data_IF_139261174295
#
_entry.id   IF_139261174295
#
_cell.length_a   1.000
_cell.length_b   1.000
_cell.length_c   1.000
_cell.angle_alpha   90.00
_cell.angle_beta   90.00
_cell.angle_gamma   90.00
#
_symmetry.space_group_name_H-M   'P 1'
#
loop_
_entity.id
_entity.type
_entity.pdbx_description
1 polymer ?
#
# COMPACT_ATOMS: atom_id res chain seq x y z
N UNK A 1 -29.32 25.70 -13.56
CA UNK A 1 -29.39 24.49 -12.50
C UNK A 1 -28.23 23.96 -12.08
N UNK A 2 -27.44 24.58 -10.48
CA UNK A 2 -26.42 23.68 -10.37
C UNK A 2 -26.64 23.06 -9.33
N UNK A 3 -26.48 21.84 -9.74
CA UNK A 3 -26.23 20.65 -8.88
C UNK A 3 -25.34 20.69 -7.75
N UNK A 4 -25.93 20.90 -6.94
CA UNK A 4 -25.08 20.95 -5.21
C UNK A 4 -24.94 19.41 -5.13
N UNK A 5 -23.41 18.77 -5.90
CA UNK A 5 -23.00 17.28 -5.67
C UNK A 5 -22.45 17.83 -3.90
N UNK A 6 -23.14 17.51 -2.87
CA UNK A 6 -22.21 17.24 -1.51
C UNK A 6 -21.50 16.30 -1.89
N UNK A 7 -20.15 17.01 -1.69
CA UNK A 7 -18.80 16.26 -1.82
C UNK A 7 -18.80 15.61 -0.15
N UNK A 8 -18.44 14.19 -0.34
CA UNK A 8 -18.41 13.18 0.96
C UNK A 8 -17.20 14.10 1.35
N UNK A 9 -17.14 14.28 3.17
CA UNK A 9 -16.14 14.47 3.38
C UNK A 9 -15.02 13.52 3.39
N UNK A 10 -14.46 13.69 3.39
CA UNK A 10 -13.20 13.04 3.33
C UNK A 10 -12.55 12.36 5.20
N UNK A 11 -12.46 11.29 5.27
CA UNK A 11 -12.05 11.02 6.45
C UNK A 11 -10.83 11.27 7.02
N UNK A 12 -10.52 11.79 8.31
CA UNK A 12 -9.34 11.53 8.56
C UNK A 12 -7.95 11.49 8.03
N UNK A 13 -6.66 12.07 8.02
CA UNK A 13 -5.87 12.19 7.42
C UNK A 13 -5.06 10.67 8.07
N UNK A 14 -5.33 10.44 9.30
CA UNK A 14 -4.89 9.69 10.25
C UNK A 14 -5.00 7.91 9.57
N UNK A 15 -6.06 7.99 8.81
CA UNK A 15 -6.89 6.88 8.17
C UNK A 15 -5.92 6.35 7.26
N UNK A 16 -5.26 7.31 6.31
CA UNK A 16 -5.07 6.79 5.19
C UNK A 16 -3.60 6.95 5.44
N UNK A 17 -2.51 7.51 6.06
CA UNK A 17 -1.42 7.75 6.36
C UNK A 17 -0.75 6.30 6.57
N UNK A 18 -1.43 5.34 7.66
CA UNK A 18 -0.85 3.72 7.74
C UNK A 18 -1.22 3.37 6.23
N UNK A 19 -2.03 3.12 5.56
CA UNK A 19 -2.15 2.36 5.02
C UNK A 19 -1.56 2.34 3.53
N UNK A 20 -0.59 3.89 3.41
CA UNK A 20 -0.11 3.82 2.33
C UNK A 20 1.47 3.83 2.73
N UNK A 21 2.21 3.62 3.84
CA UNK A 21 3.24 2.95 4.85
C UNK A 21 2.96 1.94 4.09
N UNK A 22 2.16 0.97 4.74
CA UNK A 22 1.70 -0.75 5.17
C UNK A 22 1.71 -1.33 3.60
N UNK A 23 1.47 -0.44 2.51
CA UNK A 23 1.52 -0.79 1.05
C UNK A 23 3.20 -0.18 0.39
N UNK A 24 3.89 0.57 0.99
CA UNK A 24 5.23 0.43 0.92
C UNK A 24 5.91 -1.20 1.34
N UNK A 25 5.85 -1.37 2.19
CA UNK A 25 6.28 -2.40 2.64
C UNK A 25 5.53 -3.71 1.64
N UNK A 26 4.56 -4.02 1.32
CA UNK A 26 4.15 -4.55 0.20
C UNK A 26 4.37 -4.81 -0.76
N UNK A 27 5.11 -3.36 -1.46
CA UNK A 27 5.68 -3.33 -2.64
C UNK A 27 7.22 -4.06 -2.82
N UNK A 28 7.80 -4.00 -1.04
CA UNK A 28 8.99 -4.33 -0.83
C UNK A 28 9.13 -5.84 -0.59
N UNK A 29 7.96 -6.37 -0.08
CA UNK A 29 7.91 -7.77 -0.56
C UNK A 29 8.11 -8.11 -1.91
N UNK A 30 6.95 -7.50 -2.97
CA UNK A 30 7.44 -7.61 -4.62
C UNK A 30 8.41 -8.13 -4.76
N UNK A 31 9.36 -6.67 -4.40
CA UNK A 31 10.66 -6.85 -4.83
C UNK A 31 11.57 -8.31 -4.42
N UNK A 32 11.64 -8.37 -3.44
CA UNK A 32 11.71 -9.68 -2.57
C UNK A 32 11.70 -10.74 -3.56
N UNK A 33 10.20 -11.03 -3.58
CA UNK A 33 9.74 -12.55 -4.83
C UNK A 33 10.84 -12.17 -6.41
N UNK A 34 10.58 -10.93 -6.60
CA UNK A 34 11.38 -10.57 -8.27
C UNK A 34 12.66 -10.96 -7.85
N UNK A 35 13.66 -11.14 -6.21
CA UNK A 35 14.95 -10.92 -6.56
C UNK A 35 15.10 -12.51 -5.99
N UNK A 36 14.08 -13.52 -6.08
CA UNK A 36 14.40 -14.81 -5.83
C UNK A 36 15.06 -15.42 -7.44
N UNK A 37 15.60 -16.82 -7.54
CA UNK A 37 16.10 -17.38 -8.36
C UNK A 37 14.81 -18.31 -9.15
N UNK A 38 13.76 -18.14 -8.95
CA UNK A 38 12.65 -18.36 -9.46
C UNK A 38 11.27 -17.25 -9.68
N UNK A 39 11.70 -15.97 -10.29
CA UNK A 39 10.68 -14.82 -9.67
C UNK A 39 8.96 -15.53 -10.09
N UNK A 40 8.08 -15.34 -9.22
CA UNK A 40 6.80 -15.74 -9.02
C UNK A 40 6.01 -14.73 -9.61
N UNK A 41 6.12 -14.19 -11.00
CA UNK A 41 5.57 -12.97 -11.60
C UNK A 41 4.01 -13.19 -11.49
N UNK A 42 3.16 -14.34 -11.35
CA UNK A 42 1.96 -14.40 -10.87
C UNK A 42 1.56 -13.78 -9.43
N UNK A 43 2.70 -14.11 -8.43
CA UNK A 43 2.11 -14.14 -7.46
C UNK A 43 2.40 -12.71 -7.11
N UNK A 44 3.20 -12.25 -7.39
CA UNK A 44 3.94 -10.36 -7.43
C UNK A 44 2.71 -9.71 -8.20
N UNK A 45 1.82 -9.78 -9.14
CA UNK A 45 0.87 -9.62 -9.81
C UNK A 45 -0.53 -9.44 -8.78
N UNK A 46 -0.73 -11.02 -8.09
CA UNK A 46 -2.12 -10.67 -7.39
C UNK A 46 -1.56 -10.08 -6.27
N UNK A 47 -0.23 -9.76 -5.58
CA UNK A 47 -0.05 -8.66 -4.62
C UNK A 47 0.05 -7.32 -4.96
N UNK A 48 -0.02 -6.87 -6.09
CA UNK A 48 -0.22 -5.29 -6.43
C UNK A 48 -1.45 -5.49 -7.02
N UNK A 49 -2.61 -6.00 -6.47
CA UNK A 49 -3.89 -5.94 -6.73
C UNK A 49 -4.98 -6.16 -5.73
N UNK A 50 -4.27 -6.69 -4.54
CA UNK A 50 -5.20 -7.42 -3.14
C UNK A 50 -4.67 -6.85 -2.22
N UNK A 51 -5.31 -6.69 -0.87
CA UNK A 51 -5.26 -6.37 0.27
C UNK A 51 -4.96 -4.37 0.04
N UNK A 52 -4.24 -4.40 0.62
CA UNK A 52 -3.65 -3.07 0.98
C UNK A 52 -3.34 -1.95 -0.51
N UNK A 53 -2.94 -2.44 -1.46
CA UNK A 53 -2.42 -2.18 -2.74
C UNK A 53 -4.22 -2.33 -3.72
N UNK A 54 -5.27 -2.59 -3.15
CA UNK A 54 -6.27 -2.93 -4.04
C UNK A 54 -7.17 -0.99 -3.17
N UNK A 55 -6.95 -1.06 -2.42
CA UNK A 55 -7.30 0.57 -1.91
C UNK A 55 -5.91 1.83 -1.99
N UNK A 56 -4.75 1.47 -2.46
CA UNK A 56 -3.77 2.41 -2.44
C UNK A 56 -4.57 3.89 -3.35
N UNK A 57 -4.73 3.74 -4.27
CA UNK A 57 -5.34 4.36 -5.09
C UNK A 57 -6.21 5.37 -4.91
N UNK A 58 -7.12 5.44 -3.84
CA UNK A 58 -7.69 6.46 -2.81
C UNK A 58 -7.48 6.61 -2.13
N UNK A 59 -6.41 5.96 -1.07
CA UNK A 59 -5.69 6.27 0.09
C UNK A 59 -4.41 7.39 -0.48
N UNK A 60 -3.59 6.86 -1.41
CA UNK A 60 -2.72 8.54 -1.82
C UNK A 60 -3.64 9.71 -2.25
N UNK A 61 -4.57 9.91 -3.16
CA UNK A 61 -5.36 10.94 -3.60
C UNK A 61 -5.75 11.94 -2.44
N UNK A 62 -6.50 10.73 -1.64
CA UNK A 62 -6.81 11.45 -0.34
C UNK A 62 -5.54 12.49 0.67
N UNK A 63 -4.63 11.45 0.57
CA UNK A 63 -3.65 12.14 0.85
C UNK A 63 -2.50 13.25 0.27
N UNK A 64 -2.73 13.26 -1.03
CA UNK A 64 -2.51 14.40 -2.04
C UNK A 64 -3.62 15.62 -1.66
N UNK A 65 -5.16 15.10 -1.53
CA UNK A 65 -5.98 16.27 -1.14
C UNK A 65 -5.70 17.38 0.02
N UNK A 66 -5.23 16.36 0.78
CA UNK A 66 -4.87 16.85 2.57
C UNK A 66 -4.28 17.85 1.79
N UNK A 67 -2.52 17.47 1.44
CA UNK A 67 -1.41 17.90 0.73
C UNK A 67 -1.78 19.37 -0.19
N UNK A 68 -2.73 19.48 -0.75
CA UNK A 68 -3.13 20.20 -1.01
C UNK A 68 -3.57 21.51 -0.58
N UNK A 69 -4.71 21.07 0.58
CA UNK A 69 -5.13 21.69 1.52
C UNK A 69 -4.36 22.63 2.18
N UNK A 70 -3.32 22.49 2.33
CA UNK A 70 -1.91 22.98 3.47
C UNK A 70 -0.74 23.84 2.04
N UNK A 71 -1.54 23.67 0.70
CA UNK A 71 -0.58 24.38 -0.17
C UNK A 71 0.59 23.59 -1.27
N UNK A 72 0.70 22.28 -0.85
CA UNK A 72 1.62 21.38 -1.37
C UNK A 72 0.97 20.15 -2.31
N UNK A 73 -0.07 21.01 -2.81
CA UNK A 73 -1.29 20.48 -3.73
C UNK A 73 0.09 19.70 -5.31
N UNK A 74 0.64 21.04 -6.06
CA UNK A 74 0.97 19.97 -7.30
C UNK A 74 2.11 19.03 -7.02
N UNK A 75 3.03 19.25 -5.88
CA UNK A 75 4.38 18.22 -5.51
C UNK A 75 3.61 17.09 -5.00
N UNK A 76 2.10 16.95 -4.35
CA UNK A 76 1.83 15.66 -3.80
C UNK A 76 1.23 14.98 -4.80
N UNK A 77 0.36 15.72 -5.66
CA UNK A 77 -0.36 15.21 -7.47
C UNK A 77 0.91 14.59 -8.03
N UNK A 78 1.77 15.17 -8.67
CA UNK A 78 2.74 14.99 -9.15
C UNK A 78 3.50 13.17 -8.66
N UNK A 79 3.28 13.44 -7.41
CA UNK A 79 3.75 12.33 -6.56
C UNK A 79 2.71 10.86 -6.74
N UNK A 80 1.25 10.97 -6.79
CA UNK A 80 0.44 10.42 -7.41
C UNK A 80 0.53 9.78 -8.24
N UNK A 81 1.16 10.54 -9.58
CA UNK A 81 0.85 10.32 -11.05
C UNK A 81 2.33 9.67 -11.41
N UNK A 82 3.37 10.02 -10.42
CA UNK A 82 4.64 9.18 -10.68
C UNK A 82 4.59 7.80 -10.00
N UNK A 83 3.95 7.38 -9.35
CA UNK A 83 3.56 6.40 -8.54
C UNK A 83 2.50 5.19 -9.48
N UNK A 84 1.45 5.32 -9.96
CA UNK A 84 0.44 5.07 -10.42
C UNK A 84 0.75 4.73 -11.97
N UNK A 85 1.56 5.60 -12.35
CA UNK A 85 2.50 5.26 -13.68
C UNK A 85 3.94 3.96 -13.58
N UNK A 86 4.44 4.47 -13.02
CA UNK A 86 5.19 3.29 -12.33
C UNK A 86 4.55 1.68 -12.20
N UNK A 87 3.15 1.78 -10.85
CA UNK A 87 2.52 0.71 -10.75
C UNK A 87 1.72 0.36 -12.31
N UNK A 88 1.67 1.01 -13.46
CA UNK A 88 0.67 0.31 -14.30
C UNK A 88 2.26 -0.18 -15.38
N UNK A 89 3.36 0.13 -15.37
CA UNK A 89 4.24 -0.47 -16.03
C UNK A 89 4.80 -1.24 -15.43
N UNK A 90 4.97 -1.51 -14.16
CA UNK A 90 5.16 -2.62 -13.30
C UNK A 90 4.75 -3.96 -14.02
N UNK A 91 3.04 -3.10 -13.73
CA UNK A 91 1.86 -4.48 -13.80
C UNK A 91 2.04 -4.50 -15.59
N UNK A 92 2.32 -4.16 -16.01
CA UNK A 92 2.44 -4.34 -17.80
C UNK A 92 3.66 -5.43 -18.08
N UNK A 93 4.85 -5.38 -17.24
CA UNK A 93 6.01 -5.83 -17.22
C UNK A 93 5.87 -7.37 -16.81
N UNK A 94 4.95 -7.35 -15.41
CA UNK A 94 4.92 -8.79 -15.01
C UNK A 94 3.53 -9.40 -15.98
N UNK A 95 2.82 -9.20 -16.31
CA UNK A 95 1.77 -9.87 -17.63
C UNK A 95 2.81 -10.35 -18.27
N UNK A 96 3.61 -9.74 -19.26
CA UNK A 96 4.42 -9.94 -20.24
C UNK A 96 5.24 -11.32 -19.58
N UNK A 97 6.12 -11.19 -18.18
CA UNK A 97 6.74 -11.99 -17.76
C UNK A 97 6.12 -13.48 -18.23
N UNK A 98 4.54 -13.03 -17.49
CA UNK A 98 4.20 -14.96 -16.69
C UNK A 98 3.46 -15.27 -18.36
N UNK A 99 3.88 -14.57 -19.06
CA UNK A 99 3.76 -15.06 -20.92
C UNK A 99 4.71 -15.32 -21.35
N UNK A 100 5.72 -15.56 -20.47
CA UNK A 100 7.09 -16.17 -21.05
C UNK A 100 7.78 -15.07 -22.40
N UNK A 101 7.55 -13.84 -22.61
CA UNK A 101 7.90 -12.54 -23.41
C UNK A 101 8.77 -12.13 -22.87
N UNK A 102 10.11 -12.15 -23.85
CA UNK A 102 11.33 -10.92 -23.76
C UNK A 102 11.89 -9.81 -23.80
N UNK A 103 10.49 -9.51 -23.84
CA UNK A 103 10.56 -8.01 -23.71
C UNK A 103 10.71 -7.28 -22.09
N UNK A 104 10.66 -8.14 -20.75
CA UNK A 104 9.83 -8.49 -19.26
C UNK A 104 11.67 -8.31 -18.86
N UNK A 105 12.29 -6.95 -18.15
CA UNK A 105 13.36 -7.07 -17.71
C UNK A 105 13.22 -7.37 -15.93
N UNK A 106 13.89 -8.07 -15.17
CA UNK A 106 13.50 -7.98 -13.73
C UNK A 106 13.94 -6.71 -13.45
N UNK A 107 15.15 -6.34 -13.81
CA UNK A 107 15.76 -4.89 -13.51
C UNK A 107 14.93 -3.84 -13.86
N UNK A 108 13.89 -3.40 -14.21
CA UNK A 108 13.35 -2.98 -15.41
C UNK A 108 11.91 -2.77 -13.97
N UNK A 109 11.49 -4.03 -13.57
CA UNK A 109 10.30 -3.88 -12.97
C UNK A 109 10.75 -3.99 -11.41
N UNK A 110 11.83 -4.07 -11.43
CA UNK A 110 12.67 -3.17 -10.01
C UNK A 110 12.83 -1.89 -9.47
N UNK A 111 13.01 -0.98 -10.80
CA UNK A 111 13.32 0.26 -10.95
C UNK A 111 11.97 0.86 -10.83
N UNK A 112 11.08 0.03 -11.33
CA UNK A 112 9.28 0.51 -11.22
C UNK A 112 8.63 0.63 -9.21
N UNK A 113 9.61 -0.50 -8.95
CA UNK A 113 8.79 -0.72 -7.93
C UNK A 113 9.80 0.46 -6.93
N UNK A 114 11.01 0.83 -7.15
CA UNK A 114 11.59 1.86 -6.50
C UNK A 114 10.98 2.99 -6.96
N UNK A 115 10.45 3.36 -8.32
CA UNK A 115 9.96 5.07 -8.17
C UNK A 115 8.62 4.75 -7.57
N UNK A 116 8.25 3.98 -7.76
CA UNK A 116 6.78 4.05 -6.80
C UNK A 116 6.68 4.34 -5.55
N UNK A 117 7.87 3.34 -4.57
CA UNK A 117 8.02 3.67 -3.72
C UNK A 117 8.56 5.31 -3.23
N UNK A 118 9.41 5.43 -3.64
CA UNK A 118 9.93 6.95 -3.76
C UNK A 118 9.12 7.72 -3.73
N UNK A 119 8.05 7.57 -4.61
CA UNK A 119 6.74 8.62 -5.01
C UNK A 119 6.25 8.66 -3.84
N UNK A 120 5.85 7.65 -3.10
CA UNK A 120 4.76 7.55 -1.60
C UNK A 120 5.74 7.96 -0.58
N UNK A 121 7.01 7.55 -0.44
CA UNK A 121 7.84 8.28 0.52
C UNK A 121 7.57 10.22 0.20
N UNK A 122 7.84 10.45 -1.02
CA UNK A 122 7.90 12.50 -1.08
C UNK A 122 6.06 12.08 -0.60
N UNK A 123 5.30 11.94 -1.53
CA UNK A 123 3.98 11.90 -1.02
C UNK A 123 3.58 12.10 0.76
N UNK A 124 4.26 11.22 1.24
CA UNK A 124 4.39 11.29 2.69
C UNK A 124 5.12 12.47 3.46
N UNK A 125 6.27 13.06 2.88
CA UNK A 125 6.81 13.87 3.68
C UNK A 125 5.86 15.02 3.09
N UNK A 126 4.51 15.43 2.67
CA UNK A 126 3.75 16.38 2.31
C UNK A 126 2.93 16.78 3.55
N UNK A 127 3.01 15.26 4.57
CA UNK A 127 1.88 15.06 5.56
C UNK A 127 2.40 15.86 6.84
N UNK A 128 1.61 16.40 7.83
CA UNK A 128 1.90 16.91 9.19
C UNK A 128 2.89 15.93 9.92
N UNK A 129 4.15 16.39 10.35
CA UNK A 129 4.89 15.27 11.19
C UNK A 129 4.44 14.62 12.40
N UNK A 130 3.47 15.10 12.94
CA UNK A 130 2.83 14.61 13.80
C UNK A 130 1.89 13.42 13.60
N UNK A 131 1.45 13.56 12.65
CA UNK A 131 0.23 12.60 12.22
C UNK A 131 1.63 11.79 11.12
N UNK A 132 2.53 11.98 10.27
CA UNK A 132 3.26 11.17 9.91
C UNK A 132 3.91 9.72 11.34
N UNK A 133 4.28 10.75 11.88
CA UNK A 133 5.13 9.79 13.17
C UNK A 133 3.46 8.67 13.31
N UNK A 134 2.38 9.19 14.10
CA UNK A 134 1.37 8.51 14.33
C UNK A 134 0.76 7.07 13.39
N UNK A 135 1.16 7.38 12.22
CA UNK A 135 0.81 6.80 11.10
C UNK A 135 2.33 5.90 11.22
N UNK A 136 3.15 5.77 11.41
CA UNK A 136 4.27 5.36 11.20
C UNK A 136 4.38 4.24 12.44
N UNK A 137 3.94 4.89 13.55
CA UNK A 137 3.74 3.58 14.74
C UNK A 137 2.69 2.51 14.78
N UNK A 138 1.15 3.05 13.90
CA UNK A 138 0.30 2.36 13.70
C UNK A 138 0.88 1.03 12.36
N UNK A 139 1.58 1.52 11.62
CA UNK A 139 2.15 0.79 10.62
C UNK A 139 2.94 -0.39 11.09
N UNK A 140 3.60 0.14 12.16
CA UNK A 140 4.65 -0.73 12.90
C UNK A 140 4.20 -1.93 13.68
N UNK A 141 2.81 -1.92 14.33
CA UNK A 141 2.06 -2.29 14.98
C UNK A 141 1.60 -3.70 14.10
N UNK A 142 0.78 -3.31 12.77
CA UNK A 142 0.33 -4.00 11.87
C UNK A 142 1.49 -5.40 11.66
N UNK A 143 3.13 -4.49 11.52
CA UNK A 143 4.32 -5.57 10.64
C UNK A 143 4.87 -6.07 11.70
N UNK A 144 4.41 -5.78 12.59
CA UNK A 144 5.51 -6.54 14.07
C UNK A 144 4.31 -7.99 13.87
N UNK A 145 5.62 -9.26 13.84
CA UNK A 145 4.76 -10.65 14.36
C UNK A 145 3.94 -10.64 15.42
N UNK A 146 3.11 -10.40 15.42
CA UNK A 146 2.22 -10.58 17.01
C UNK A 146 2.54 -12.26 17.42
N UNK A 147 3.43 -12.53 17.86
CA UNK A 147 3.77 -13.20 18.83
C UNK A 147 2.55 -13.30 19.87
N UNK A 148 0.88 -13.51 19.34
CA UNK A 148 0.09 -13.33 19.75
C UNK A 148 -1.16 -13.57 19.72
N UNK A 149 -1.41 -15.22 19.22
CA UNK A 149 -2.25 -15.77 18.84
C UNK A 149 -2.42 -15.59 20.64
N UNK A 150 -3.68 -14.77 20.71
CA UNK A 150 -4.31 -14.25 22.02
C UNK A 150 -5.55 -15.90 21.58
N UNK A 151 -4.91 -16.74 22.56
CA UNK A 151 -5.85 -17.75 22.47
C UNK A 151 -7.08 -17.55 23.48
N UNK A 152 -7.93 -16.43 22.84
CA UNK A 152 -8.97 -16.33 23.80
C UNK A 152 -9.57 -17.55 24.31
N UNK A 153 -9.02 -18.35 25.55
CA UNK A 153 -9.64 -19.68 26.18
C UNK A 153 -10.45 -18.96 26.78
N UNK A 154 -11.95 -19.12 26.61
CA UNK A 154 -13.05 -18.87 27.31
C UNK A 154 -13.12 -19.34 28.01
N UNK A 155 -12.59 -19.95 29.50
CA UNK A 155 -12.98 -20.72 30.29
C UNK A 155 -14.54 -21.28 30.62
N UNK A 156 -15.37 -20.97 29.86
CA UNK A 156 -16.62 -21.75 29.58
C UNK A 156 -16.58 -23.20 28.76
N UNK A 157 -15.75 -22.93 27.94
CA UNK A 157 -15.40 -23.58 26.57
C UNK A 157 -15.13 -25.24 27.00
N UNK A 158 -14.40 -25.23 28.51
CA UNK A 158 -13.26 -26.43 28.89
C UNK A 158 -14.62 -26.74 29.72
N UNK A 159 -15.96 -26.26 30.11
CA UNK A 159 -16.59 -27.05 30.93
C UNK A 159 -17.49 -27.87 30.35
N UNK A 160 -17.50 -27.22 28.85
CA UNK A 160 -18.67 -28.31 27.57
C UNK A 160 -18.20 -29.38 27.92
N UNK A 161 -16.53 -29.61 27.42
CA UNK A 161 -16.16 -30.51 27.34
C UNK A 161 -15.69 -31.75 28.75
N UNK A 162 -16.31 -31.03 29.07
CA UNK A 162 -15.69 -32.37 30.47
C UNK A 162 -17.49 -32.80 30.63
N UNK A 163 -18.21 -32.93 29.86
CA UNK A 163 -19.53 -33.63 29.51
C UNK A 163 -19.96 -34.30 28.72
N UNK A 164 -19.05 -34.34 27.80
CA UNK A 164 -19.21 -35.66 26.42
C UNK A 164 -18.20 -36.93 26.83
#
# INVERSE_FOLDING_TARGET
MDKYVKKKKLDPLEVYVPAVILTQLQFKDVEKILGSSKPEYATCRSLLRSGLASSLRVNIRAVAQYASEEGNGNIAFDNVDQCLRALEELDSSLLRATRNDQGASIESMKANIDTAVLALDRLLQTVPPDVLAKGKAIADAYSSPEEEETEIVDPELKQLESIL
#
